data_IF_416505335926
#
_entry.id   IF_416505335926
#
_cell.length_a   1.000
_cell.length_b   1.000
_cell.length_c   1.000
_cell.angle_alpha   90.00
_cell.angle_beta   90.00
_cell.angle_gamma   90.00
#
_symmetry.space_group_name_H-M   'P 1'
#
loop_
_entity.id
_entity.type
_entity.pdbx_description
1 polymer ?
#
# COMPACT_ATOMS: atom_id res chain seq x y z
N UNK A 1 17.85 -77.42 15.78
CA UNK A 1 16.11 -76.15 15.98
C UNK A 1 16.45 -75.11 16.68
N UNK A 2 17.42 -75.07 17.89
CA UNK A 2 17.32 -73.46 18.34
C UNK A 2 18.36 -72.79 17.83
N UNK A 3 19.27 -72.87 16.38
CA UNK A 3 19.75 -72.14 16.06
C UNK A 3 19.21 -70.87 14.75
N UNK A 4 18.20 -71.52 14.34
CA UNK A 4 17.31 -70.52 13.55
C UNK A 4 16.15 -69.59 14.63
N UNK A 5 15.94 -70.38 15.36
CA UNK A 5 15.02 -68.88 16.57
C UNK A 5 16.13 -67.56 16.89
N UNK A 6 17.23 -67.54 16.62
CA UNK A 6 17.87 -67.25 17.61
C UNK A 6 18.42 -65.67 16.21
N UNK A 7 18.33 -66.41 14.99
CA UNK A 7 18.35 -65.49 13.49
C UNK A 7 17.22 -64.74 13.44
N UNK A 8 15.78 -65.21 13.68
CA UNK A 8 14.95 -64.74 13.42
C UNK A 8 14.84 -63.39 14.42
N UNK A 9 15.12 -63.58 15.70
CA UNK A 9 14.96 -62.47 16.91
C UNK A 9 16.18 -61.66 16.47
N UNK A 10 17.12 -62.09 15.85
CA UNK A 10 17.97 -60.91 15.81
C UNK A 10 17.99 -59.90 14.37
N UNK A 11 16.93 -60.81 13.44
CA UNK A 11 16.43 -59.89 11.91
C UNK A 11 15.59 -58.75 12.78
N UNK A 12 14.36 -59.04 13.73
CA UNK A 12 13.29 -58.25 14.24
C UNK A 12 13.65 -57.34 15.42
N UNK A 13 14.69 -58.06 15.92
CA UNK A 13 15.75 -56.45 16.75
C UNK A 13 16.15 -55.53 15.61
N UNK A 14 17.37 -55.81 14.44
CA UNK A 14 17.66 -55.00 13.62
C UNK A 14 16.36 -54.50 12.68
N UNK A 15 15.30 -54.82 12.48
CA UNK A 15 14.05 -54.01 11.84
C UNK A 15 13.39 -52.66 12.57
N UNK A 16 13.29 -53.11 13.92
CA UNK A 16 13.11 -52.08 15.27
C UNK A 16 13.49 -51.02 15.28
N UNK A 17 14.59 -50.93 15.21
CA UNK A 17 15.69 -49.85 15.45
C UNK A 17 15.80 -48.99 14.10
N UNK A 18 15.38 -49.35 12.89
CA UNK A 18 15.07 -48.52 11.68
C UNK A 18 14.32 -47.26 11.59
N UNK A 19 13.30 -47.39 12.42
CA UNK A 19 11.99 -46.77 12.38
C UNK A 19 11.62 -45.70 12.97
N UNK A 20 12.51 -45.02 13.99
CA UNK A 20 12.80 -44.03 14.66
C UNK A 20 13.48 -42.74 13.92
N UNK A 21 13.57 -42.81 12.59
CA UNK A 21 14.77 -41.43 12.19
C UNK A 21 13.68 -40.95 11.21
N UNK A 22 12.29 -40.70 11.17
CA UNK A 22 11.68 -39.70 11.07
C UNK A 22 11.74 -38.46 11.98
N UNK A 23 12.85 -37.46 11.01
CA UNK A 23 12.99 -36.35 12.20
C UNK A 23 12.23 -35.66 11.32
N UNK A 24 11.10 -35.16 11.81
CA UNK A 24 10.47 -34.10 11.03
C UNK A 24 10.95 -32.86 10.40
N UNK A 25 11.89 -32.30 11.08
CA UNK A 25 12.40 -30.67 10.42
C UNK A 25 13.72 -31.64 9.25
N UNK A 26 13.74 -32.36 8.70
CA UNK A 26 14.44 -32.99 7.49
C UNK A 26 13.38 -32.68 6.06
N UNK A 27 12.12 -33.09 6.60
CA UNK A 27 11.47 -32.62 5.18
C UNK A 27 10.66 -31.46 5.50
N UNK A 28 10.64 -30.34 6.40
CA UNK A 28 10.75 -28.45 6.52
C UNK A 28 12.25 -28.62 5.76
N UNK A 29 11.93 -28.04 4.43
CA UNK A 29 13.09 -27.84 3.77
C UNK A 29 12.53 -25.92 3.06
N UNK A 30 12.27 -25.19 4.12
CA UNK A 30 11.98 -23.83 3.46
C UNK A 30 12.99 -23.50 2.38
N UNK A 31 12.22 -22.91 1.25
CA UNK A 31 12.79 -23.06 0.00
C UNK A 31 14.07 -21.43 0.48
N UNK A 32 15.53 -22.21 0.34
CA UNK A 32 16.77 -20.89 0.27
C UNK A 32 16.48 -20.15 -0.29
N UNK A 33 15.85 -19.33 -1.52
CA UNK A 33 15.53 -18.71 -2.61
C UNK A 33 14.16 -17.68 -2.67
N UNK A 34 13.54 -18.20 -1.71
CA UNK A 34 12.38 -17.35 -1.39
C UNK A 34 12.57 -17.18 0.23
N UNK A 35 12.07 -16.05 0.91
CA UNK A 35 12.11 -15.81 1.92
C UNK A 35 10.49 -16.63 3.02
N UNK A 36 10.76 -17.07 3.51
CA UNK A 36 9.47 -17.80 4.60
C UNK A 36 9.05 -17.01 5.48
N UNK A 37 8.10 -16.83 5.75
CA UNK A 37 7.35 -16.20 6.94
C UNK A 37 8.01 -16.67 8.20
N UNK A 38 8.54 -17.91 8.34
CA UNK A 38 9.25 -18.37 9.37
C UNK A 38 10.56 -18.01 9.56
N UNK A 39 10.97 -17.18 8.70
CA UNK A 39 12.36 -16.45 8.29
C UNK A 39 12.58 -15.18 8.34
N UNK A 40 12.03 -14.43 7.93
CA UNK A 40 11.99 -13.34 7.49
C UNK A 40 11.88 -12.50 8.86
N UNK A 41 10.87 -12.37 9.69
CA UNK A 41 10.29 -11.07 10.63
C UNK A 41 11.31 -11.80 12.01
N UNK A 42 12.79 -11.40 11.76
CA UNK A 42 13.48 -11.84 13.08
C UNK A 42 13.89 -10.46 13.52
N UNK A 43 14.53 -9.39 12.43
CA UNK A 43 15.22 -7.90 13.10
C UNK A 43 14.03 -7.12 12.75
N UNK A 44 14.73 -5.61 13.77
CA UNK A 44 14.13 -4.44 12.88
C UNK A 44 13.76 -4.08 11.62
N UNK A 45 15.35 -4.21 11.48
CA UNK A 45 15.76 -4.40 9.64
C UNK A 45 14.83 -5.06 8.80
N UNK A 46 14.03 -6.45 9.17
CA UNK A 46 12.93 -7.04 8.90
C UNK A 46 11.78 -6.27 8.40
N UNK A 47 11.46 -5.88 9.83
CA UNK A 47 9.83 -5.30 9.43
C UNK A 47 10.28 -4.05 8.86
N UNK A 48 11.07 -3.34 9.28
CA UNK A 48 11.58 -1.93 7.73
C UNK A 48 11.47 -2.25 6.58
N UNK A 49 11.90 -3.16 6.06
CA UNK A 49 12.08 -3.76 4.77
C UNK A 49 10.54 -3.99 4.15
N UNK A 50 10.12 -4.63 5.16
CA UNK A 50 8.28 -5.13 4.76
C UNK A 50 7.52 -3.86 4.86
N UNK A 51 7.60 -3.20 5.56
CA UNK A 51 6.80 -1.81 5.78
C UNK A 51 6.90 -1.08 4.56
N UNK A 52 8.51 -0.64 4.18
CA UNK A 52 9.30 0.34 2.68
C UNK A 52 8.04 -0.40 1.67
N UNK A 53 8.18 -2.11 2.01
CA UNK A 53 7.52 -2.62 0.65
C UNK A 53 6.61 -2.17 0.35
N UNK A 54 5.79 -1.90 1.55
CA UNK A 54 4.46 -2.07 1.05
C UNK A 54 3.91 -0.48 0.33
N UNK A 55 4.86 0.58 0.31
CA UNK A 55 4.34 1.90 -0.20
C UNK A 55 4.67 1.71 -2.09
N UNK A 56 5.13 0.25 -2.22
CA UNK A 56 5.57 0.39 -3.70
C UNK A 56 4.04 -0.65 -4.27
N UNK A 57 2.85 -0.85 -3.26
CA UNK A 57 1.43 -1.14 -3.60
C UNK A 57 0.44 -0.39 -3.73
N UNK A 58 0.86 1.14 -2.82
CA UNK A 58 0.27 2.66 -2.95
C UNK A 58 0.10 2.96 -4.39
N UNK A 59 0.72 2.35 -5.44
CA UNK A 59 -0.03 2.34 -6.77
C UNK A 59 -0.94 2.79 -6.79
N UNK A 60 -1.44 4.07 -7.62
CA UNK A 60 -2.49 3.89 -8.35
C UNK A 60 -1.47 3.67 -9.53
N UNK A 61 -1.85 2.61 -10.48
CA UNK A 61 -1.64 2.32 -11.42
C UNK A 61 -1.32 4.16 -12.29
N UNK A 62 -0.13 4.31 -12.64
CA UNK A 62 0.21 5.43 -13.45
C UNK A 62 -0.92 6.24 -14.20
N UNK A 63 -1.92 5.51 -14.61
CA UNK A 63 -2.60 6.21 -15.39
C UNK A 63 -3.89 6.57 -14.41
N UNK A 64 -3.76 6.35 -13.02
CA UNK A 64 -5.38 6.71 -12.22
C UNK A 64 -5.26 7.96 -11.97
N UNK A 65 -4.09 8.47 -11.21
CA UNK A 65 -4.49 9.85 -10.70
C UNK A 65 -4.48 11.05 -11.97
N UNK A 66 -3.59 10.86 -12.45
CA UNK A 66 -3.76 12.04 -13.68
C UNK A 66 -4.78 11.83 -14.79
N UNK A 67 -5.12 10.57 -15.39
CA UNK A 67 -6.70 10.19 -15.66
C UNK A 67 -7.20 10.70 -15.77
N UNK A 68 -7.76 10.66 -14.22
CA UNK A 68 -9.00 10.83 -13.89
C UNK A 68 -9.35 12.18 -13.53
N UNK A 69 -8.86 13.57 -14.30
CA UNK A 69 -9.37 14.62 -15.19
C UNK A 69 -9.94 14.26 -16.53
N UNK A 70 -10.06 13.28 -17.56
CA UNK A 70 -11.21 12.96 -17.99
C UNK A 70 -11.98 12.33 -17.76
N UNK A 71 -12.38 12.17 -16.49
CA UNK A 71 -13.96 11.72 -15.86
C UNK A 71 -14.53 12.92 -15.62
N UNK A 72 -13.86 14.15 -16.31
CA UNK A 72 -14.41 15.43 -16.01
C UNK A 72 -14.31 16.54 -17.36
N UNK A 73 -15.28 17.81 -17.29
CA UNK A 73 -14.58 18.16 -18.37
C UNK A 73 -13.29 18.70 -18.31
N UNK A 74 -12.63 18.83 -17.60
CA UNK A 74 -11.26 19.38 -17.40
C UNK A 74 -10.09 18.88 -18.65
N UNK A 75 -10.51 17.43 -18.99
CA UNK A 75 -9.90 16.71 -19.66
C UNK A 75 -10.67 15.89 -20.92
N UNK A 76 -9.63 15.53 -22.25
CA UNK A 76 -10.27 14.13 -22.83
C UNK A 76 -9.26 12.96 -23.13
N UNK A 77 -10.08 11.95 -22.50
CA UNK A 77 -8.48 10.76 -23.64
C UNK A 77 -8.55 10.86 -25.10
N UNK A 78 -7.07 11.18 -25.36
CA UNK A 78 -7.07 11.24 -26.80
C UNK A 78 -7.16 9.48 -27.44
N UNK A 79 -6.82 8.88 -27.02
CA UNK A 79 -7.11 7.01 -27.47
C UNK A 79 -8.27 6.76 -27.66
N UNK A 80 -8.98 6.69 -28.62
CA UNK A 80 -9.97 5.82 -29.14
C UNK A 80 -10.30 4.66 -28.17
N UNK A 81 -11.05 4.42 -27.24
CA UNK A 81 -11.52 3.34 -26.71
C UNK A 81 -10.67 3.08 -25.65
N UNK A 82 -9.91 4.18 -24.93
CA UNK A 82 -9.54 4.65 -23.69
C UNK A 82 -10.36 4.09 -22.66
N UNK A 83 -10.42 3.64 -21.50
CA UNK A 83 -11.15 2.88 -20.57
C UNK A 83 -11.84 4.38 -19.85
N UNK A 84 -11.02 5.32 -19.78
CA UNK A 84 -11.50 7.11 -19.37
C UNK A 84 -12.48 7.55 -20.14
N UNK A 85 -12.62 7.35 -21.32
CA UNK A 85 -13.82 7.95 -22.08
C UNK A 85 -14.68 7.30 -21.75
N UNK A 86 -14.88 5.96 -21.52
CA UNK A 86 -16.39 4.96 -21.02
C UNK A 86 -16.79 5.49 -19.61
N UNK A 87 -15.71 6.04 -19.02
CA UNK A 87 -16.17 6.55 -17.58
C UNK A 87 -16.73 7.87 -17.60
N UNK A 88 -16.11 8.66 -18.48
CA UNK A 88 -16.63 10.30 -18.86
C UNK A 88 -17.96 10.20 -19.74
N UNK A 89 -18.42 9.14 -20.29
CA UNK A 89 -19.29 9.29 -21.23
C UNK A 89 -20.35 8.15 -19.89
N UNK A 90 -20.25 7.72 -18.68
CA UNK A 90 -21.58 7.07 -18.24
C UNK A 90 -21.77 6.19 -18.13
N UNK A 91 -21.16 5.38 -19.33
CA UNK A 91 -21.11 3.97 -20.25
C UNK A 91 -20.31 2.63 -18.84
N UNK A 92 -19.74 3.48 -18.57
CA UNK A 92 -19.01 2.23 -17.41
C UNK A 92 -20.25 1.08 -16.66
N UNK A 93 -19.14 -0.12 -17.07
CA UNK A 93 -19.97 -1.13 -16.07
C UNK A 93 -19.27 -1.07 -15.19
N UNK A 94 -19.93 -2.55 -13.60
CA UNK A 94 -18.91 -2.64 -12.69
C UNK A 94 -17.74 -3.73 -13.14
N UNK A 95 -17.80 -4.26 -14.21
CA UNK A 95 -16.36 -5.09 -14.46
C UNK A 95 -15.74 -4.01 -15.52
N UNK A 96 -15.77 -2.91 -15.79
CA UNK A 96 -14.75 -2.07 -16.26
C UNK A 96 -13.16 -2.27 -15.36
N UNK A 97 -12.03 -2.58 -16.62
CA UNK A 97 -10.28 -2.82 -15.92
C UNK A 97 -10.32 -2.10 -14.77
N UNK A 98 -10.35 -1.04 -15.24
CA UNK A 98 -10.10 0.36 -14.19
C UNK A 98 -10.56 0.21 -12.75
N UNK A 99 -11.68 -0.25 -12.54
CA UNK A 99 -12.43 -0.84 -10.91
C UNK A 99 -11.58 -1.74 -10.68
N UNK A 100 -11.25 -2.91 -11.34
CA UNK A 100 -10.83 -3.76 -10.97
C UNK A 100 -9.32 -3.53 -10.61
N UNK A 101 -8.63 -2.86 -11.29
CA UNK A 101 -7.26 -2.46 -10.90
C UNK A 101 -7.24 -2.05 -9.76
N UNK A 102 -8.08 -0.82 -9.54
CA UNK A 102 -8.09 0.21 -8.24
C UNK A 102 -8.36 -1.45 -6.94
N UNK A 103 -9.33 -2.48 -6.96
CA UNK A 103 -9.39 -2.72 -6.25
C UNK A 103 -8.79 -3.76 -5.79
N UNK A 104 -7.95 -4.82 -6.44
CA UNK A 104 -7.10 -5.12 -6.58
C UNK A 104 -5.92 -4.30 -5.91
N UNK A 105 -4.79 -3.50 -6.20
CA UNK A 105 -3.80 -2.29 -5.77
C UNK A 105 -4.01 -1.95 -4.43
N UNK A 106 -5.69 -1.87 -3.65
CA UNK A 106 -5.83 -1.52 -2.45
C UNK A 106 -5.83 -2.04 -1.63
N UNK A 107 -6.37 -3.21 -1.88
CA UNK A 107 -6.54 -5.42 -1.45
C UNK A 107 -5.35 -5.67 -1.15
N UNK A 108 -4.55 -5.34 -2.30
CA UNK A 108 -3.13 -5.86 -1.66
C UNK A 108 -2.30 -4.77 -1.07
N UNK A 109 -2.25 -3.61 -1.14
CA UNK A 109 -1.60 -2.95 -0.20
C UNK A 109 -2.32 -3.95 1.50
N UNK A 110 -3.58 -3.83 1.42
CA UNK A 110 -4.32 -3.73 2.82
C UNK A 110 -4.00 -5.29 3.67
N UNK A 111 -4.02 -6.18 2.76
CA UNK A 111 -3.29 -7.59 2.76
C UNK A 111 -2.18 -7.84 3.36
N UNK A 112 -1.01 -6.56 2.66
CA UNK A 112 0.56 -6.50 3.36
C UNK A 112 0.05 -5.80 4.59
N UNK A 113 -0.27 -4.96 5.00
CA UNK A 113 -0.65 -3.99 6.44
C UNK A 113 -1.41 -4.95 7.17
N UNK A 114 -1.96 -5.81 6.87
CA UNK A 114 -2.81 -7.09 7.69
C UNK A 114 -1.53 -8.14 8.16
N UNK A 115 -0.95 -8.45 7.52
CA UNK A 115 0.55 -9.28 7.72
C UNK A 115 1.43 -8.69 8.22
N UNK A 116 1.59 -7.69 8.13
CA UNK A 116 2.70 -6.88 9.06
C UNK A 116 1.69 -6.75 10.55
N UNK A 117 1.12 -6.56 10.58
CA UNK A 117 -0.02 -6.44 12.08
C UNK A 117 0.14 -7.69 12.58
N UNK A 118 0.15 -8.86 12.13
CA UNK A 118 0.23 -10.34 12.88
C UNK A 118 1.96 -10.84 13.44
N UNK A 119 2.74 -10.24 12.25
CA UNK A 119 4.33 -10.31 12.67
C UNK A 119 4.87 -9.24 13.75
N UNK A 120 4.47 -7.81 13.27
CA UNK A 120 5.27 -6.63 14.31
C UNK A 120 5.16 -7.09 15.63
N UNK A 121 4.70 -7.66 16.58
CA UNK A 121 4.58 -8.09 17.62
C UNK A 121 6.03 -9.04 18.00
N UNK A 122 5.97 -9.97 17.20
CA UNK A 122 7.16 -11.06 17.75
C UNK A 122 8.92 -10.26 17.28
N UNK A 123 8.81 -8.98 16.68
CA UNK A 123 10.19 -8.66 16.20
C UNK A 123 10.50 -8.06 17.42
N UNK A 124 11.90 -7.89 18.11
CA UNK A 124 12.67 -7.47 18.76
C UNK A 124 13.65 -6.54 18.13
N UNK A 125 12.53 -4.89 18.86
CA UNK A 125 12.98 -3.40 18.48
C UNK A 125 12.33 -2.80 19.64
N UNK A 126 13.01 -1.68 19.20
CA UNK A 126 12.61 -0.45 20.42
C UNK A 126 11.63 0.08 20.17
N UNK A 127 10.15 0.14 21.40
CA UNK A 127 9.34 0.06 21.23
C UNK A 127 8.83 1.42 20.56
N UNK A 128 9.95 2.65 20.73
CA UNK A 128 8.53 3.41 19.70
C UNK A 128 9.32 3.93 18.11
N UNK A 129 10.40 3.02 17.83
CA UNK A 129 10.45 2.78 16.34
C UNK A 129 9.24 1.59 15.69
N UNK A 130 9.18 0.50 17.03
CA UNK A 130 7.56 -0.29 16.27
C UNK A 130 6.68 0.40 16.41
N UNK A 131 6.21 1.66 17.09
CA UNK A 131 5.03 2.11 17.41
C UNK A 131 5.26 2.63 15.89
N UNK A 132 6.35 3.60 15.86
CA UNK A 132 6.38 4.80 14.36
C UNK A 132 6.06 4.09 13.23
N UNK A 133 6.85 2.98 12.83
CA UNK A 133 6.74 1.73 11.85
C UNK A 133 5.39 1.36 11.97
N UNK A 134 5.23 0.87 13.23
CA UNK A 134 3.17 0.90 13.06
C UNK A 134 2.26 1.45 12.48
N UNK A 135 2.13 2.62 12.72
CA UNK A 135 1.52 4.03 12.44
C UNK A 135 2.23 4.10 10.65
N UNK A 136 3.20 4.18 10.64
CA UNK A 136 3.19 4.48 8.93
C UNK A 136 2.44 3.37 7.84
N UNK A 137 2.33 2.09 8.65
CA UNK A 137 1.38 1.26 8.35
C UNK A 137 -0.07 1.26 8.14
N UNK A 138 -0.46 2.12 9.48
CA UNK A 138 -1.97 2.13 9.31
C UNK A 138 -1.66 3.37 8.63
N UNK A 139 -1.03 4.37 8.24
CA UNK A 139 -1.99 5.43 6.84
C UNK A 139 -1.44 4.74 5.71
N UNK A 140 -0.39 3.89 5.76
CA UNK A 140 -0.76 3.56 4.29
C UNK A 140 -2.09 2.08 4.59
N UNK A 141 -2.37 1.70 4.71
CA UNK A 141 -3.84 1.39 5.13
C UNK A 141 -4.82 1.93 4.94
N UNK A 142 -5.45 3.27 5.82
CA UNK A 142 -6.05 4.43 5.70
C UNK A 142 -5.90 4.91 3.81
N UNK A 143 -4.62 5.58 3.40
CA UNK A 143 -4.88 5.77 1.93
C UNK A 143 -5.19 4.48 1.28
N UNK A 144 -4.94 3.31 1.46
CA UNK A 144 -6.11 2.54 0.57
C UNK A 144 -7.26 1.94 0.66
N UNK A 145 -7.64 2.53 1.63
CA UNK A 145 -9.10 2.19 2.17
C UNK A 145 -9.80 3.69 1.83
N UNK A 146 -9.03 4.91 1.78
CA UNK A 146 -9.64 5.97 1.12
C UNK A 146 -9.92 5.73 -0.29
N UNK A 147 -8.90 4.98 -0.85
CA UNK A 147 -8.90 4.84 -2.35
C UNK A 147 -10.12 4.40 -2.74
N UNK A 148 -10.70 3.71 -2.23
CA UNK A 148 -11.81 2.25 -2.11
C UNK A 148 -12.85 3.02 -1.95
N UNK A 149 -12.97 4.10 -0.95
CA UNK A 149 -14.27 4.54 -0.21
C UNK A 149 -14.12 5.78 -1.43
N UNK A 150 -13.20 6.30 -1.79
CA UNK A 150 -13.32 7.83 -2.99
C UNK A 150 -14.38 7.30 -3.91
N UNK A 151 -14.04 5.86 -4.57
CA UNK A 151 -14.83 5.75 -5.72
C UNK A 151 -15.72 4.37 -5.90
N UNK A 152 -15.71 3.84 -4.96
CA UNK A 152 -16.74 2.91 -4.73
C UNK A 152 -17.63 3.22 -3.12
N UNK A 153 -17.52 4.09 -2.61
CA UNK A 153 -18.11 3.98 -1.31
C UNK A 153 -17.77 3.04 -0.16
N UNK A 154 -18.63 2.44 0.73
CA UNK A 154 -18.48 1.33 1.39
C UNK A 154 -17.63 0.37 0.70
N UNK A 155 -16.74 -0.86 1.28
CA UNK A 155 -16.59 -1.70 1.24
C UNK A 155 -15.93 -3.05 2.27
N UNK A 156 -15.68 -4.18 2.16
CA UNK A 156 -15.22 -5.06 2.62
C UNK A 156 -14.35 -4.13 4.14
N UNK A 157 -14.43 -4.30 5.56
CA UNK A 157 -13.57 -4.21 5.91
C UNK A 157 -12.50 -5.54 6.43
N UNK A 158 -11.64 -5.66 6.19
CA UNK A 158 -10.54 -6.93 6.99
C UNK A 158 -10.08 -6.39 8.37
N UNK A 159 -9.71 -7.57 9.20
CA UNK A 159 -9.34 -7.04 10.18
C UNK A 159 -7.98 -8.32 10.33
N UNK A 160 -7.78 -9.35 9.35
CA UNK A 160 -6.67 -10.17 9.20
C UNK A 160 -6.67 -10.77 7.63
N UNK A 161 -5.25 -11.08 7.26
CA UNK A 161 -4.91 -11.57 5.63
C UNK A 161 -6.13 -12.81 5.68
N UNK A 162 -6.58 -12.66 4.65
CA UNK A 162 -7.70 -13.33 4.37
C UNK A 162 -7.21 -14.69 3.91
N UNK A 163 -7.94 -16.03 4.29
CA UNK A 163 -7.12 -17.51 3.97
C UNK A 163 -7.78 -17.67 2.69
N UNK A 164 -7.18 -18.89 1.93
CA UNK A 164 -7.78 -19.34 0.65
C UNK A 164 -9.31 -19.31 0.63
N UNK A 165 -9.50 -20.72 1.64
CA UNK A 165 -11.22 -20.74 1.41
C UNK A 165 -11.86 -19.89 2.33
N UNK A 166 -11.80 -18.95 2.82
CA UNK A 166 -12.26 -18.36 3.75
C UNK A 166 -13.37 -17.10 3.05
N UNK A 167 -14.90 -16.91 3.80
CA UNK A 167 -15.94 -15.72 3.20
C UNK A 167 -15.11 -14.66 3.24
N UNK A 168 -15.43 -13.89 2.07
CA UNK A 168 -15.30 -12.91 2.09
C UNK A 168 -16.43 -12.14 3.14
N UNK A 169 -15.83 -11.65 4.09
CA UNK A 169 -16.93 -9.96 4.94
C UNK A 169 -17.76 -9.36 3.97
N UNK A 170 -19.17 -9.39 4.94
CA UNK A 170 -19.82 -8.61 3.77
C UNK A 170 -19.34 -6.80 3.94
N UNK A 171 -19.83 -6.30 2.45
CA UNK A 171 -19.60 -5.23 2.30
C UNK A 171 -19.77 -4.24 3.34
N UNK A 172 -19.41 -3.01 3.84
CA UNK A 172 -19.33 -2.44 4.88
C UNK A 172 -20.24 -0.96 4.47
N UNK A 173 -20.90 -0.09 4.89
CA UNK A 173 -21.53 1.32 4.53
C UNK A 173 -20.41 2.30 4.68
N UNK A 174 -20.35 3.18 3.55
CA UNK A 174 -19.66 4.15 3.19
C UNK A 174 -19.21 5.18 4.49
N UNK A 175 -20.31 5.22 5.67
CA UNK A 175 -20.27 5.53 6.47
C UNK A 175 -19.30 4.89 7.66
N UNK A 176 -19.37 3.69 7.69
CA UNK A 176 -18.25 2.25 8.24
C UNK A 176 -16.59 2.73 7.76
N UNK A 177 -16.83 2.80 6.75
CA UNK A 177 -15.54 2.64 5.68
C UNK A 177 -14.81 4.25 6.19
N UNK A 178 -15.68 5.08 6.02
CA UNK A 178 -15.24 6.57 6.42
C UNK A 178 -14.63 6.57 7.54
N UNK A 179 -15.63 6.16 9.02
CA UNK A 179 -14.87 5.85 10.29
C UNK A 179 -13.67 5.50 10.13
N UNK A 180 -13.68 4.19 10.05
CA UNK A 180 -12.72 2.62 9.84
C UNK A 180 -11.48 3.81 9.63
N UNK A 181 -11.29 4.72 8.33
CA UNK A 181 -9.85 5.23 7.58
C UNK A 181 -9.93 6.40 8.93
N UNK A 182 -10.98 7.47 9.41
CA UNK A 182 -10.20 8.10 10.19
C UNK A 182 -9.65 7.85 11.41
N UNK A 183 -10.24 6.28 12.09
CA UNK A 183 -9.59 5.83 13.14
C UNK A 183 -8.48 5.56 13.49
N UNK A 184 -7.90 4.85 11.68
CA UNK A 184 -6.75 4.32 11.66
C UNK A 184 -5.49 5.93 11.74
N UNK A 185 -5.84 7.35 10.87
CA UNK A 185 -5.25 8.03 11.19
C UNK A 185 -5.15 9.07 12.10
N UNK A 186 -6.19 8.76 13.05
CA UNK A 186 -5.90 9.05 14.39
C UNK A 186 -5.17 8.69 15.17
N UNK A 187 -4.82 7.18 14.96
CA UNK A 187 -3.83 6.46 15.43
C UNK A 187 -2.73 6.19 15.32
N UNK A 188 -2.19 6.70 14.04
CA UNK A 188 -1.02 6.66 13.56
C UNK A 188 -0.52 8.05 13.78
N UNK A 189 -1.42 9.61 13.58
CA UNK A 189 -1.18 10.78 13.71
C UNK A 189 0.16 11.11 15.04
N UNK A 190 0.03 10.59 15.74
CA UNK A 190 0.76 10.74 17.30
C UNK A 190 1.93 10.07 17.34
N UNK A 191 2.46 8.66 16.54
CA UNK A 191 3.43 8.05 16.28
C UNK A 191 3.93 8.54 15.69
N UNK A 192 3.86 9.33 14.77
CA UNK A 192 4.85 9.79 13.48
C UNK A 192 4.87 10.91 13.41
N UNK A 193 6.45 11.44 13.04
CA UNK A 193 6.96 12.78 12.98
C UNK A 193 5.98 13.61 12.56
N UNK A 194 6.05 15.10 12.66
CA UNK A 194 5.58 15.99 12.23
C UNK A 194 5.38 16.13 10.46
N UNK A 195 6.93 15.96 10.38
CA UNK A 195 6.97 15.89 8.86
C UNK A 195 8.63 15.19 8.65
N UNK A 196 8.52 14.80 7.09
CA UNK A 196 9.66 13.98 7.16
C UNK A 196 10.88 15.16 7.24
N UNK A 197 12.00 14.14 7.03
CA UNK A 197 13.43 14.58 6.43
C UNK A 197 13.48 14.55 5.51
N UNK A 198 14.57 15.12 4.26
CA UNK A 198 14.65 14.54 2.97
C UNK A 198 15.53 13.49 2.59
N UNK A 199 15.89 12.91 3.55
CA UNK A 199 15.86 11.30 3.75
C UNK A 199 14.97 10.42 4.00
N UNK A 200 14.04 10.84 4.57
CA UNK A 200 12.56 9.98 4.46
C UNK A 200 11.65 10.44 4.06
N UNK A 201 11.83 11.62 2.47
CA UNK A 201 11.15 11.82 2.12
C UNK A 201 10.17 10.86 1.27
N UNK A 202 8.57 11.01 1.44
CA UNK A 202 7.73 10.09 0.51
C UNK A 202 7.65 9.39 1.80
N UNK A 203 7.91 8.85 3.18
CA UNK A 203 7.25 8.30 3.84
C UNK A 203 6.31 9.54 4.78
N UNK A 204 5.39 8.43 5.54
CA UNK A 204 4.18 8.65 5.90
C UNK A 204 4.45 9.82 7.43
N UNK A 205 3.35 10.72 7.58
CA UNK A 205 3.93 11.66 8.65
C UNK A 205 2.47 11.86 9.47
N UNK A 206 2.57 12.73 10.46
CA UNK A 206 1.83 13.03 11.17
C UNK A 206 0.66 14.58 9.96
N UNK A 207 1.87 15.35 9.37
CA UNK A 207 0.55 16.29 8.62
C UNK A 207 0.32 15.75 7.29
N UNK A 208 0.67 14.63 6.97
CA UNK A 208 0.53 13.35 5.99
C UNK A 208 -1.33 13.55 6.49
N UNK A 209 -1.18 12.07 7.55
CA UNK A 209 -2.63 11.65 7.89
C UNK A 209 -3.70 13.14 8.25
N UNK A 210 -3.06 13.75 8.94
CA UNK A 210 -4.15 15.26 8.83
C UNK A 210 -4.68 15.52 7.81
N UNK A 211 -3.99 16.05 6.53
CA UNK A 211 -4.28 16.04 5.08
C UNK A 211 -5.12 15.10 4.88
N UNK A 212 -4.85 13.97 5.07
CA UNK A 212 -6.03 12.40 4.32
C UNK A 212 -6.84 12.91 5.24
N UNK A 213 -7.28 12.89 6.55
CA UNK A 213 -8.36 13.11 7.27
C UNK A 213 -9.16 14.20 6.83
N UNK A 214 -8.20 15.54 6.74
CA UNK A 214 -9.37 16.53 6.22
C UNK A 214 -9.73 16.37 4.75
N UNK A 215 -9.07 16.23 3.80
CA UNK A 215 -9.86 15.30 2.56
C UNK A 215 -11.05 14.78 2.42
N UNK A 216 -10.89 13.64 3.12
CA UNK A 216 -11.95 12.55 3.48
C UNK A 216 -13.08 13.52 4.33
N UNK A 217 -12.87 14.34 5.20
CA UNK A 217 -14.17 14.79 5.99
C UNK A 217 -14.50 15.80 5.16
N UNK A 218 -14.01 16.64 3.79
CA UNK A 218 -14.19 17.63 3.23
C UNK A 218 -15.44 16.90 2.17
N UNK A 219 -15.05 15.65 1.46
CA UNK A 219 -15.76 14.81 0.39
C UNK A 219 -16.78 13.99 1.35
N UNK A 220 -16.82 14.28 3.01
CA UNK A 220 -18.42 13.68 3.32
C UNK A 220 -18.88 14.78 3.91
N UNK A 221 -18.71 16.25 3.54
CA UNK A 221 -19.55 17.31 3.80
C UNK A 221 -19.51 17.10 5.39
N UNK A 222 -18.35 16.63 6.15
CA UNK A 222 -17.61 16.81 7.80
C UNK A 222 -17.29 17.82 7.67
N UNK A 223 -17.58 19.26 7.40
CA UNK A 223 -16.68 20.69 7.13
C UNK A 223 -15.73 20.83 8.29
N UNK A 224 -16.83 20.78 9.48
CA UNK A 224 -15.89 21.15 10.71
C UNK A 224 -14.73 20.17 11.48
N UNK A 225 -14.90 19.26 10.89
CA UNK A 225 -13.94 17.90 11.17
C UNK A 225 -12.85 18.59 9.73
N UNK A 226 -12.96 18.79 8.97
CA UNK A 226 -12.16 18.76 7.86
C UNK A 226 -11.36 20.25 8.15
N UNK A 227 -11.95 21.09 8.87
CA UNK A 227 -11.60 22.68 9.15
C UNK A 227 -10.10 21.94 10.39
N UNK A 228 -10.76 21.30 11.11
CA UNK A 228 -9.85 20.96 12.65
C UNK A 228 -8.58 20.52 11.96
N UNK A 229 -8.92 19.28 11.27
CA UNK A 229 -7.68 18.70 10.70
C UNK A 229 -6.61 19.65 9.88
N UNK A 230 -6.97 20.15 8.78
CA UNK A 230 -6.29 21.28 7.90
C UNK A 230 -5.76 22.59 8.92
N UNK A 231 -6.41 22.68 10.10
CA UNK A 231 -5.88 23.59 10.74
C UNK A 231 -4.58 22.53 11.51
N UNK A 232 -4.34 21.30 12.36
CA UNK A 232 -3.26 20.56 12.21
C UNK A 232 -2.35 20.66 11.58
N UNK A 233 -2.49 20.31 10.25
CA UNK A 233 -1.51 20.95 9.19
C UNK A 233 -0.66 22.02 9.62
N UNK A 234 -1.51 23.30 9.28
CA UNK A 234 -1.13 24.48 9.65
C UNK A 234 -0.16 24.66 10.68
N UNK A 235 -0.87 24.16 12.10
CA UNK A 235 -0.18 24.51 13.28
C UNK A 235 1.29 24.15 13.55
N UNK A 236 1.43 23.00 12.76
CA UNK A 236 2.95 22.45 12.61
C UNK A 236 4.02 23.33 12.38
N UNK A 237 3.78 24.59 11.51
CA UNK A 237 4.26 25.53 10.86
C UNK A 237 5.43 25.11 10.18
N UNK A 238 5.59 23.88 9.61
CA UNK A 238 6.30 22.87 8.96
C UNK A 238 6.52 23.05 7.77
N UNK A 239 5.20 23.38 7.32
CA UNK A 239 4.45 23.37 5.91
C UNK A 239 3.84 24.64 5.22
N UNK A 240 4.02 24.75 4.14
CA UNK A 240 3.91 26.14 3.55
C UNK A 240 3.59 26.09 2.09
N UNK A 241 3.06 26.95 1.03
CA UNK A 241 2.97 26.92 -0.49
C UNK A 241 4.68 27.16 -0.44
N UNK A 242 5.05 26.80 -1.98
CA UNK A 242 6.13 26.75 -2.79
C UNK A 242 6.19 28.27 -3.37
N UNK A 243 7.05 29.29 -3.27
CA UNK A 243 6.93 30.84 -3.81
C UNK A 243 6.53 30.94 -5.25
N UNK A 244 7.62 29.97 -5.93
CA UNK A 244 6.62 29.85 -7.14
C UNK A 244 6.06 28.72 -7.62
N UNK A 245 4.74 28.95 -8.33
CA UNK A 245 3.86 27.67 -8.56
C UNK A 245 4.41 27.20 -10.36
N UNK A 246 5.31 27.79 -10.92
CA UNK A 246 5.86 26.84 -12.07
C UNK A 246 7.11 26.13 -12.20
N UNK A 247 8.09 26.53 -10.70
CA UNK A 247 8.91 26.00 -9.89
C UNK A 247 8.52 24.34 -9.36
N UNK A 248 7.18 24.73 -8.98
CA UNK A 248 6.61 23.49 -7.74
C UNK A 248 7.02 22.04 -8.82
N UNK A 249 6.50 22.33 -10.07
CA UNK A 249 6.53 21.01 -10.88
C UNK A 249 7.88 20.58 -11.26
N UNK A 250 9.32 21.05 -10.49
CA UNK A 250 10.63 20.70 -11.24
C UNK A 250 11.07 20.14 -10.59
N UNK A 251 12.45 19.67 -10.74
CA UNK A 251 13.07 18.56 -9.35
C UNK A 251 13.74 19.83 -8.40
N UNK A 252 13.47 20.80 -8.65
CA UNK A 252 14.24 21.71 -7.51
C UNK A 252 13.45 21.47 -6.45
N UNK A 253 11.78 21.16 -6.51
CA UNK A 253 10.81 21.50 -5.40
C UNK A 253 10.75 20.00 -5.05
N UNK A 254 10.89 18.88 -5.58
CA UNK A 254 10.94 17.36 -5.45
C UNK A 254 10.35 17.12 -3.70
N UNK A 255 11.26 18.09 -3.18
CA UNK A 255 11.53 17.76 -1.43
C UNK A 255 10.84 19.64 -0.72
N UNK A 256 10.27 19.92 -1.61
CA UNK A 256 9.42 21.23 -1.04
C UNK A 256 8.55 20.91 0.35
N UNK A 257 8.53 21.57 1.13
CA UNK A 257 7.02 21.89 2.47
C UNK A 257 5.86 21.87 1.88
N UNK A 258 5.83 22.19 0.63
CA UNK A 258 4.24 22.18 0.06
C UNK A 258 3.75 20.72 -0.36
N UNK A 259 4.77 19.45 -0.06
CA UNK A 259 4.22 18.17 -0.65
C UNK A 259 4.16 17.40 1.04
N UNK A 260 3.06 17.30 1.27
CA UNK A 260 2.74 16.36 2.53
C UNK A 260 2.73 15.00 2.72
N UNK A 261 2.58 14.37 1.28
CA UNK A 261 2.78 12.87 1.19
C UNK A 261 2.90 12.80 -0.56
N UNK A 262 3.39 11.85 -1.01
CA UNK A 262 4.02 11.47 -2.83
C UNK A 262 4.71 10.38 -2.36
N UNK A 263 4.42 9.68 -3.67
CA UNK A 263 5.04 8.41 -3.96
C UNK A 263 6.26 8.83 -5.36
N UNK A 264 7.70 8.82 -4.80
CA UNK A 264 8.60 8.34 -5.16
C UNK A 264 9.38 8.00 -6.32
N UNK A 265 9.81 7.79 -6.97
CA UNK A 265 10.38 7.48 -8.37
C UNK A 265 11.91 7.88 -8.44
N UNK A 266 12.46 6.67 -8.67
CA UNK A 266 14.08 6.48 -9.04
C UNK A 266 13.90 6.87 -11.01
N UNK A 267 15.02 7.98 -11.14
CA UNK A 267 15.89 8.00 -12.37
C UNK A 267 16.55 7.12 -12.96
N UNK A 268 16.30 6.24 -13.89
CA UNK A 268 16.86 5.11 -14.64
C UNK A 268 16.92 3.92 -13.23
N UNK A 269 15.83 3.68 -13.70
CA UNK A 269 15.39 2.09 -12.54
C UNK A 269 15.94 1.33 -13.26
N UNK A 270 17.17 0.24 -12.54
CA UNK A 270 17.43 -0.85 -12.65
C UNK A 270 16.69 -2.32 -13.28
N UNK A 271 15.33 -2.28 -12.49
CA UNK A 271 14.83 -3.17 -12.67
C UNK A 271 13.16 -2.92 -13.23
N UNK A 272 13.11 -1.63 -13.25
CA UNK A 272 11.96 -1.34 -14.22
C UNK A 272 10.89 -0.57 -13.54
N UNK A 273 10.53 -1.14 -12.07
CA UNK A 273 8.97 -1.24 -11.05
C UNK A 273 9.35 -0.07 -10.42
N UNK A 274 10.63 0.98 -10.02
CA UNK A 274 10.80 2.36 -9.66
C UNK A 274 11.09 3.48 -10.31
N UNK A 275 10.86 2.96 -11.67
CA UNK A 275 10.80 4.44 -12.81
C UNK A 275 9.25 5.09 -13.13
N UNK A 276 9.34 6.14 -13.10
CA UNK A 276 7.71 6.29 -13.61
C UNK A 276 7.59 6.76 -15.41
N UNK A 277 5.95 6.47 -15.57
CA UNK A 277 6.07 6.55 -16.90
C UNK A 277 5.35 8.08 -17.34
N UNK A 278 5.20 8.78 -16.58
CA UNK A 278 4.07 10.12 -16.99
C UNK A 278 4.80 10.57 -17.88
N UNK A 279 5.84 10.85 -17.39
CA UNK A 279 6.68 11.76 -19.48
C UNK A 279 5.81 11.06 -20.48
N UNK A 280 5.91 9.76 -20.47
CA UNK A 280 5.57 8.86 -21.85
C UNK A 280 4.19 9.22 -21.72
N UNK A 281 3.35 9.03 -21.08
CA UNK A 281 2.13 9.56 -21.52
C UNK A 281 1.67 10.92 -21.40
N UNK A 282 2.01 11.49 -21.02
CA UNK A 282 1.72 13.22 -21.31
C UNK A 282 2.42 13.79 -22.22
N UNK A 283 3.82 13.66 -22.97
CA UNK A 283 4.54 14.26 -23.47
C UNK A 283 4.02 14.08 -24.87
N UNK A 284 4.01 15.01 -25.75
CA UNK A 284 3.39 15.30 -27.35
C UNK A 284 3.91 14.00 -28.05
N UNK A 285 3.60 13.15 -29.03
CA UNK A 285 3.97 12.46 -30.36
C UNK A 285 4.98 12.80 -30.73
N UNK A 286 5.30 14.18 -30.95
CA UNK A 286 6.61 14.47 -31.63
C UNK A 286 7.57 14.34 -30.91
N UNK A 287 7.42 14.67 -29.66
CA UNK A 287 8.56 14.29 -28.93
C UNK A 287 8.71 12.72 -27.84
N UNK A 288 7.90 11.55 -28.83
CA UNK A 288 7.98 10.73 -28.41
C UNK A 288 7.00 9.90 -27.71
N UNK A 289 6.03 10.90 -26.90
CA UNK A 289 5.05 10.44 -26.10
C UNK A 289 4.02 10.05 -26.39
N UNK A 290 3.02 9.83 -25.89
CA UNK A 290 1.79 9.11 -26.62
C UNK A 290 0.81 10.20 -26.34
N UNK A 291 0.68 11.56 -25.32
CA UNK A 291 -0.11 12.27 -26.19
C UNK A 291 -1.83 11.70 -25.37
N UNK A 292 -1.41 10.91 -24.06
CA UNK A 292 -3.14 10.17 -23.67
C UNK A 292 -3.76 10.91 -23.19
N UNK A 293 -3.66 12.45 -22.71
CA UNK A 293 -5.06 13.21 -22.32
C UNK A 293 -4.52 14.59 -23.20
N UNK A 294 -5.95 15.05 -23.43
CA UNK A 294 -5.76 16.37 -23.94
C UNK A 294 -6.83 17.35 -22.99
N UNK A 295 -5.97 18.38 -22.13
CA UNK A 295 -6.97 19.29 -21.57
C UNK A 295 -8.03 19.89 -22.62
N UNK A 296 -9.10 20.23 -21.84
CA UNK A 296 -10.66 20.98 -22.53
C UNK A 296 -10.02 22.61 -22.56
N UNK A 297 -10.58 23.37 -23.65
CA UNK A 297 -10.75 24.41 -23.41
C UNK A 297 -11.11 25.68 -21.95
#
# INVERSE_FOLDING_TARGET
MKLKYHFLSGLILACGLGLSSCNDSFLERNPKDQLSDVSFWKTADDATKYATGIYLYLIEPENHTIMTDCYTDNAIPVHVGAEQGVLSAGTAVSSNPHFLQLWQAAYETIRRCLIFYEHIGEVSMNEKEKAQLTAEVQFLEAFAYHNLWKYMGGVPILDHPLQLNEKLPARSSAEETYEYVVKLLDKAAPNLPEIRTAADHGKASAGACYALKARMAFYKHKYDVAEAAAEQVMQTGKFGLYPNYGDLFLPVAETCNEILFDREYVENPKDGNEGSVIGLFFSPCDFGGWEALSPTQ
#
